data_IF_027046716536
#
_entry.id   IF_027046716536
#
_cell.length_a   1.000
_cell.length_b   1.000
_cell.length_c   1.000
_cell.angle_alpha   90.00
_cell.angle_beta   90.00
_cell.angle_gamma   90.00
#
_symmetry.space_group_name_H-M   'P 1'
#
loop_
_entity.id
_entity.type
_entity.pdbx_description
1 polymer ?
#
# COMPACT_ATOMS: atom_id res chain seq x y z
N UNK A 1 -11.24 -0.95 31.22
CA UNK A 1 -12.06 -0.03 30.97
C UNK A 1 -11.80 1.29 31.02
N UNK A 2 -12.07 2.34 29.91
CA UNK A 2 -11.56 3.37 29.98
C UNK A 2 -12.26 4.40 31.28
N UNK A 3 -11.51 4.85 32.43
CA UNK A 3 -12.02 4.88 33.39
C UNK A 3 -12.03 6.56 33.57
N UNK A 4 -10.75 7.05 32.84
CA UNK A 4 -10.42 8.43 32.99
C UNK A 4 -11.34 9.33 31.75
N UNK A 5 -11.51 10.55 31.33
CA UNK A 5 -12.68 11.22 30.30
C UNK A 5 -11.16 10.87 29.06
N UNK A 6 -10.00 11.61 29.73
CA UNK A 6 -9.00 11.67 28.60
C UNK A 6 -8.77 10.07 28.17
N UNK A 7 -8.96 8.70 28.54
CA UNK A 7 -8.94 7.95 28.21
C UNK A 7 -10.19 7.64 27.49
N UNK A 8 -11.15 7.72 27.48
CA UNK A 8 -12.40 7.41 26.64
C UNK A 8 -12.49 8.19 25.33
N UNK A 9 -11.98 10.02 25.72
CA UNK A 9 -11.47 10.60 24.27
C UNK A 9 -10.44 9.64 23.99
N UNK A 10 -9.27 9.08 24.13
CA UNK A 10 -8.60 8.14 23.42
C UNK A 10 -8.93 7.03 22.79
N UNK A 11 -9.96 6.44 23.56
CA UNK A 11 -10.54 5.06 22.67
C UNK A 11 -11.64 5.88 21.38
N UNK A 12 -12.80 6.94 21.68
CA UNK A 12 -12.99 6.97 20.36
C UNK A 12 -12.38 7.89 19.24
N UNK A 13 -10.75 8.31 19.65
CA UNK A 13 -10.02 8.59 18.48
C UNK A 13 -9.32 7.30 17.61
N UNK A 14 -9.30 6.66 18.50
CA UNK A 14 -8.15 5.83 17.92
C UNK A 14 -9.45 4.35 16.91
N UNK A 15 -10.22 4.97 17.12
CA UNK A 15 -11.61 3.68 17.03
C UNK A 15 -12.02 4.53 15.32
N UNK A 16 -11.89 5.77 15.17
CA UNK A 16 -12.16 6.60 14.20
C UNK A 16 -10.21 6.25 13.07
N UNK A 17 -9.54 6.59 13.83
CA UNK A 17 -7.78 6.47 12.89
C UNK A 17 -8.16 4.48 12.41
N UNK A 18 -8.66 3.60 13.12
CA UNK A 18 -8.61 2.51 13.15
C UNK A 18 -9.37 2.26 11.67
N UNK A 19 -10.74 3.00 11.54
CA UNK A 19 -11.31 2.75 10.49
C UNK A 19 -10.67 3.02 8.90
N UNK A 20 -10.13 4.86 9.03
CA UNK A 20 -9.80 4.74 8.24
C UNK A 20 -8.30 4.27 7.88
N UNK A 21 -7.28 4.03 8.69
CA UNK A 21 -6.29 2.94 8.30
C UNK A 21 -6.97 1.81 7.97
N UNK A 22 -7.60 0.73 8.20
CA UNK A 22 -8.32 -0.02 7.46
C UNK A 22 -8.49 0.06 6.18
N UNK A 23 -9.39 1.28 5.66
CA UNK A 23 -9.87 1.28 4.21
C UNK A 23 -8.34 1.39 3.40
N UNK A 24 -7.34 2.44 3.68
CA UNK A 24 -6.11 2.61 3.03
C UNK A 24 -5.38 1.60 2.90
N UNK A 25 -5.24 0.56 4.29
CA UNK A 25 -4.40 -1.01 4.05
C UNK A 25 -5.07 -1.78 3.31
N UNK A 26 -6.71 -1.63 2.92
CA UNK A 26 -7.28 -2.38 1.96
C UNK A 26 -6.83 -1.99 0.81
N UNK A 27 -7.07 -0.81 0.29
CA UNK A 27 -6.84 -0.31 -1.20
C UNK A 27 -5.20 -0.05 -1.99
N UNK A 28 -4.29 0.07 -0.59
CA UNK A 28 -3.18 -0.80 -0.80
C UNK A 28 -2.64 -2.04 -1.08
N UNK A 29 -3.34 -2.90 -0.13
CA UNK A 29 -3.10 -4.44 -0.96
C UNK A 29 -3.61 -5.18 -2.58
N UNK A 30 -4.98 -3.89 -2.19
CA UNK A 30 -5.29 -4.24 -3.63
C UNK A 30 -5.02 -3.70 -4.71
N UNK A 31 -3.79 -2.65 -4.91
CA UNK A 31 -3.49 -2.31 -5.92
C UNK A 31 -2.33 -2.70 -5.98
N UNK A 32 -1.19 -3.42 -4.78
CA UNK A 32 -0.15 -4.17 -5.05
C UNK A 32 -0.84 -6.03 -5.66
N UNK A 33 -2.15 -6.15 -5.38
CA UNK A 33 -2.43 -7.31 -6.17
C UNK A 33 -2.30 -7.63 -7.51
N UNK A 34 -2.94 -5.97 -7.89
CA UNK A 34 -3.64 -5.57 -9.07
C UNK A 34 -2.07 -5.65 -10.01
N UNK A 35 -0.70 -5.36 -9.40
CA UNK A 35 0.54 -4.88 -10.19
C UNK A 35 0.82 -6.28 -10.22
N UNK A 36 0.81 -7.08 -9.03
CA UNK A 36 1.41 -8.62 -9.09
C UNK A 36 0.62 -8.94 -10.25
N UNK A 37 -0.87 -9.65 -10.54
CA UNK A 37 -1.40 -9.85 -11.21
C UNK A 37 -1.20 -9.80 -12.94
N UNK A 38 -1.13 -8.16 -13.13
CA UNK A 38 -0.98 -7.64 -14.21
C UNK A 38 0.84 -7.52 -14.58
N UNK A 39 1.90 -8.17 -13.50
CA UNK A 39 3.18 -8.53 -13.99
C UNK A 39 3.28 -10.32 -14.77
N UNK A 40 2.30 -10.77 -14.13
CA UNK A 40 1.75 -12.26 -14.58
C UNK A 40 1.41 -12.00 -15.87
N UNK A 41 0.60 -11.20 -16.32
CA UNK A 41 0.30 -11.21 -17.60
C UNK A 41 1.23 -10.88 -18.67
N UNK A 42 0.81 -11.07 -19.58
CA UNK A 42 1.63 -11.05 -21.03
C UNK A 42 1.84 -9.41 -21.76
N UNK A 43 0.86 -8.57 -20.71
CA UNK A 43 0.85 -7.17 -21.34
C UNK A 43 1.42 -6.25 -20.05
N UNK A 44 2.79 -5.80 -21.39
CA UNK A 44 3.82 -4.92 -20.55
C UNK A 44 3.53 -3.64 -20.81
N UNK A 45 2.90 -3.19 -20.99
CA UNK A 45 2.28 -1.75 -21.01
C UNK A 45 1.20 -1.55 -19.91
N UNK A 46 0.48 -2.49 -19.86
CA UNK A 46 -0.88 -2.33 -18.70
C UNK A 46 0.11 -2.60 -17.23
N UNK A 47 0.86 -3.80 -17.19
CA UNK A 47 1.93 -3.97 -15.97
C UNK A 47 2.47 -2.79 -15.68
N UNK A 48 3.12 -1.70 -16.44
CA UNK A 48 3.74 -0.44 -16.11
C UNK A 48 2.50 0.45 -15.35
N UNK A 49 2.21 0.61 -15.94
CA UNK A 49 0.77 1.66 -15.11
C UNK A 49 0.26 1.10 -14.29
N UNK A 50 -0.21 0.00 -13.64
CA UNK A 50 -0.28 -0.76 -12.84
C UNK A 50 0.24 -0.68 -11.58
N UNK A 51 1.49 -0.64 -11.86
CA UNK A 51 2.99 -0.60 -11.27
C UNK A 51 2.91 0.66 -10.60
N UNK A 52 2.95 1.53 -11.15
CA UNK A 52 3.49 2.64 -10.95
C UNK A 52 2.22 3.32 -10.07
N UNK A 53 1.15 2.96 -10.47
CA UNK A 53 -0.46 3.63 -9.41
C UNK A 53 -0.34 2.70 -8.04
N UNK A 54 0.40 1.68 -7.74
CA UNK A 54 0.49 1.14 -6.40
C UNK A 54 1.51 1.74 -6.15
N UNK A 55 2.58 1.88 -6.99
CA UNK A 55 4.00 2.84 -6.44
C UNK A 55 3.39 4.41 -5.43
N UNK A 56 2.52 4.94 -6.22
CA UNK A 56 2.29 6.18 -5.54
C UNK A 56 0.96 5.96 -4.32
N UNK A 57 0.09 5.05 -3.96
CA UNK A 57 -0.60 4.13 -3.09
C UNK A 57 0.22 3.96 -2.10
N UNK A 58 1.65 3.33 -2.34
CA UNK A 58 2.51 2.84 -1.39
C UNK A 58 3.20 4.22 -0.57
N UNK A 59 3.38 4.91 -0.94
CA UNK A 59 3.98 6.42 -0.62
C UNK A 59 3.07 6.95 -0.49
N UNK A 60 1.64 7.73 -0.85
CA UNK A 60 0.44 8.46 -0.02
C UNK A 60 0.20 7.62 1.46
N UNK A 61 0.21 5.72 1.21
CA UNK A 61 0.23 5.75 2.97
C UNK A 61 1.53 5.73 3.33
N UNK A 62 2.95 5.74 3.34
CA UNK A 62 3.72 5.99 4.22
C UNK A 62 3.83 7.51 4.84
N UNK A 63 3.39 8.47 3.65
CA UNK A 63 3.46 9.93 3.61
C UNK A 63 2.22 9.73 4.85
N UNK A 64 1.09 9.70 5.17
CA UNK A 64 0.26 9.23 6.50
C UNK A 64 0.47 8.18 7.47
N UNK A 65 1.57 7.95 7.32
CA UNK A 65 1.64 7.27 8.71
C UNK A 65 1.34 5.99 8.88
N UNK A 66 0.30 5.39 7.51
CA UNK A 66 -0.37 3.99 7.83
C UNK A 66 0.84 3.18 7.62
N UNK A 67 1.40 3.05 6.57
CA UNK A 67 2.35 2.26 6.79
C UNK A 67 3.82 2.66 7.36
N UNK A 68 4.98 1.86 7.39
CA UNK A 68 6.25 1.93 7.79
C UNK A 68 7.12 2.70 6.80
N UNK A 69 7.70 3.74 6.44
CA UNK A 69 8.86 3.90 5.62
C UNK A 69 9.38 2.87 4.99
N UNK A 70 9.69 1.52 5.84
CA UNK A 70 10.88 0.80 5.28
C UNK A 70 9.54 -0.27 4.52
N UNK A 71 8.58 -0.85 4.84
CA UNK A 71 7.60 -1.62 4.78
C UNK A 71 7.18 -0.94 3.00
N UNK A 72 6.67 0.25 3.11
CA UNK A 72 6.66 0.81 1.53
C UNK A 72 8.14 0.57 0.91
N UNK A 73 8.94 0.65 1.31
CA UNK A 73 10.70 0.70 0.31
C UNK A 73 10.66 -0.41 -0.12
N UNK A 74 9.92 -1.12 0.99
CA UNK A 74 10.57 -3.26 0.37
C UNK A 74 9.26 -3.31 -0.47
N UNK A 75 8.10 -3.19 -0.59
CA UNK A 75 7.01 -3.50 -1.47
C UNK A 75 7.54 -2.60 -2.73
N UNK A 76 8.00 -1.56 -2.39
CA UNK A 76 8.42 -0.43 -4.13
C UNK A 76 9.40 -1.72 -4.63
N UNK A 77 10.57 -1.80 -3.83
CA UNK A 77 11.49 -2.47 -4.20
C UNK A 77 11.45 -3.72 -5.16
N UNK A 78 10.70 -4.76 -4.43
CA UNK A 78 10.14 -5.53 -5.44
C UNK A 78 9.43 -5.96 -6.45
N UNK A 79 8.22 -4.73 -6.58
CA UNK A 79 7.32 -4.59 -7.47
C UNK A 79 8.27 -3.98 -9.04
N UNK A 80 9.40 -3.14 -8.59
CA UNK A 80 10.00 -2.81 -9.54
C UNK A 80 11.28 -3.95 -9.83
N UNK A 81 11.81 -4.47 -8.88
CA UNK A 81 12.63 -5.79 -9.80
C UNK A 81 11.99 -6.99 -10.53
N UNK A 82 10.67 -6.92 -9.93
CA UNK A 82 9.81 -7.64 -11.13
C UNK A 82 9.35 -7.19 -12.53
N UNK A 83 9.28 -5.81 -12.24
CA UNK A 83 8.48 -5.35 -13.65
C UNK A 83 10.38 -5.22 -14.67
N UNK A 84 11.63 -4.68 -13.70
CA UNK A 84 12.93 -5.15 -14.94
C UNK A 84 13.06 -6.21 -15.07
N UNK A 85 12.62 -7.37 -14.39
CA UNK A 85 13.35 -8.76 -15.05
C UNK A 85 12.11 -9.09 -16.05
N UNK A 86 11.12 -8.29 -16.29
CA UNK A 86 9.55 -9.10 -17.33
C UNK A 86 10.46 -7.73 -18.22
N UNK A 87 10.97 -6.67 -18.26
CA UNK A 87 11.32 -5.84 -19.17
C UNK A 87 12.71 -6.50 -20.09
N UNK A 88 13.39 -7.30 -19.36
CA UNK A 88 14.99 -7.73 -19.74
C UNK A 88 14.82 -8.89 -20.08
N UNK A 89 13.78 -9.93 -19.74
CA UNK A 89 13.29 -10.95 -20.75
C UNK A 89 12.53 -10.83 -22.00
N UNK A 90 12.16 -9.19 -22.45
CA UNK A 90 11.49 -8.73 -23.91
C UNK A 90 13.04 -8.78 -24.59
#
# INVERSE_FOLDING_TARGET
>A
MANTASAKKRVRSNARKAVNNRHMVSRVRGAVRAAREGLEGADAAAAKTATMQALSMLDKAAGKGVLHKNNAARRKGRLMKQLAALEAKK
#
